data_IF_823491486355
#
_entry.id   IF_823491486355
#
_cell.length_a   1.000
_cell.length_b   1.000
_cell.length_c   1.000
_cell.angle_alpha   90.00
_cell.angle_beta   90.00
_cell.angle_gamma   90.00
#
_symmetry.space_group_name_H-M   'P 1'
#
loop_
_entity.id
_entity.type
_entity.pdbx_description
1 polymer ?
#
# COMPACT_ATOMS: atom_id res chain seq x y z
N UNK A 1 100.60 -14.23 29.31
CA UNK A 1 99.83 -13.64 30.10
C UNK A 1 98.07 -13.65 29.56
N UNK A 2 97.31 -14.13 30.35
CA UNK A 2 96.01 -13.45 29.81
C UNK A 2 95.45 -13.91 28.68
N UNK A 3 94.68 -15.13 28.54
CA UNK A 3 93.48 -15.30 27.35
C UNK A 3 92.47 -14.71 28.01
N UNK A 4 91.68 -14.31 27.07
CA UNK A 4 90.18 -14.03 27.21
C UNK A 4 89.39 -14.57 26.36
N UNK A 5 88.64 -15.71 26.66
CA UNK A 5 87.41 -16.25 25.67
C UNK A 5 86.37 -15.35 25.23
N UNK A 6 86.30 -15.42 23.97
CA UNK A 6 85.20 -14.23 23.27
C UNK A 6 83.72 -15.17 23.40
N UNK A 7 83.13 -15.03 23.99
CA UNK A 7 81.29 -15.27 24.01
C UNK A 7 80.80 -14.91 22.60
N UNK A 8 80.40 -16.06 21.84
CA UNK A 8 79.79 -16.01 20.83
C UNK A 8 78.27 -15.91 21.09
N UNK A 9 77.70 -14.82 21.13
CA UNK A 9 76.01 -14.82 21.65
C UNK A 9 74.87 -15.11 20.08
N UNK A 10 74.83 -15.95 20.02
CA UNK A 10 73.80 -16.23 18.59
C UNK A 10 72.77 -15.75 19.00
N UNK A 11 71.81 -14.52 18.79
CA UNK A 11 70.74 -14.35 18.35
C UNK A 11 69.66 -14.66 17.79
N UNK A 12 69.10 -15.20 18.03
CA UNK A 12 67.86 -16.04 17.49
C UNK A 12 66.65 -14.98 17.57
N UNK A 13 66.36 -14.47 16.34
CA UNK A 13 65.31 -13.81 15.99
C UNK A 13 63.96 -14.50 15.98
N UNK A 14 63.22 -14.95 16.70
CA UNK A 14 62.01 -15.11 16.35
C UNK A 14 61.35 -14.24 16.17
N UNK A 15 60.59 -14.25 14.58
CA UNK A 15 60.10 -13.97 13.82
C UNK A 15 58.39 -14.24 14.34
N UNK A 16 57.99 -13.80 15.55
CA UNK A 16 56.50 -13.86 15.20
C UNK A 16 55.63 -13.37 14.45
N UNK A 17 55.19 -13.83 13.22
CA UNK A 17 54.38 -13.60 12.39
C UNK A 17 52.66 -13.64 13.31
N UNK A 18 52.35 -11.83 13.60
CA UNK A 18 50.84 -11.66 13.98
C UNK A 18 50.39 -11.91 12.74
N UNK A 19 49.57 -12.87 12.55
CA UNK A 19 48.68 -12.99 11.57
C UNK A 19 47.21 -12.19 12.28
N UNK A 20 46.87 -11.01 11.76
CA UNK A 20 46.13 -10.19 12.20
C UNK A 20 44.74 -10.58 11.24
N UNK A 21 43.92 -11.81 12.15
CA UNK A 21 42.82 -12.12 11.53
C UNK A 21 41.79 -10.59 11.58
N UNK A 22 41.88 -10.28 10.91
CA UNK A 22 40.61 -8.64 10.86
C UNK A 22 39.26 -9.69 10.89
N UNK A 23 39.00 -10.38 12.20
CA UNK A 23 37.34 -10.19 12.17
C UNK A 23 36.76 -9.15 11.70
N UNK A 24 35.81 -9.20 10.60
CA UNK A 24 35.24 -8.15 10.46
C UNK A 24 33.85 -8.98 11.13
N UNK A 25 33.71 -8.62 12.68
CA UNK A 25 32.43 -8.70 12.90
C UNK A 25 31.25 -7.32 12.52
N UNK A 26 30.79 -8.00 11.33
CA UNK A 26 29.50 -7.21 11.10
C UNK A 26 29.13 -6.85 12.67
N UNK A 27 28.88 -5.63 12.77
CA UNK A 27 28.31 -5.01 14.03
C UNK A 27 26.64 -5.84 13.61
N UNK A 28 26.09 -6.31 14.54
CA UNK A 28 24.90 -6.78 14.85
C UNK A 28 23.98 -6.02 15.44
N UNK A 29 24.13 -5.23 15.83
CA UNK A 29 23.25 -4.28 16.42
C UNK A 29 22.54 -2.71 15.71
N UNK A 30 22.31 -3.42 14.58
CA UNK A 30 21.78 -2.25 13.84
C UNK A 30 20.52 -3.31 12.62
N UNK A 31 19.92 -4.27 13.03
CA UNK A 31 19.28 -5.00 12.15
C UNK A 31 18.11 -4.59 12.41
N UNK A 32 17.76 -3.92 11.23
CA UNK A 32 16.31 -3.33 11.18
C UNK A 32 15.03 -4.17 11.66
N UNK A 33 14.08 -4.15 12.30
CA UNK A 33 13.40 -4.92 13.03
C UNK A 33 12.71 -5.34 11.76
N UNK A 34 11.90 -4.79 10.83
CA UNK A 34 11.80 -5.06 9.41
C UNK A 34 12.30 -4.92 8.31
N UNK A 35 13.60 -5.35 8.21
CA UNK A 35 14.11 -6.05 7.18
C UNK A 35 13.56 -7.73 6.74
N UNK A 36 13.61 -8.02 5.74
CA UNK A 36 13.27 -9.48 5.25
C UNK A 36 13.99 -10.55 6.68
N UNK A 37 14.80 -10.57 6.59
CA UNK A 37 15.13 -11.70 7.69
C UNK A 37 14.60 -11.68 8.88
N UNK A 38 14.37 -10.21 9.24
CA UNK A 38 13.61 -9.75 10.34
C UNK A 38 12.48 -10.46 10.24
N UNK A 39 11.69 -10.16 9.66
CA UNK A 39 10.14 -10.32 9.22
C UNK A 39 10.21 -12.26 9.35
N UNK A 40 11.13 -12.61 8.33
CA UNK A 40 11.68 -14.39 8.83
C UNK A 40 11.73 -14.60 9.98
N UNK A 41 12.40 -14.30 10.78
CA UNK A 41 12.91 -14.79 12.24
C UNK A 41 11.67 -14.55 13.02
N UNK A 42 10.94 -13.18 12.73
CA UNK A 42 9.36 -12.85 13.36
C UNK A 42 8.75 -14.23 13.48
N UNK A 43 8.56 -14.89 12.06
CA UNK A 43 7.53 -15.57 11.30
C UNK A 43 6.27 -14.83 11.16
N UNK A 44 5.91 -13.75 11.48
CA UNK A 44 5.20 -12.76 10.82
C UNK A 44 5.33 -11.62 9.91
N UNK A 45 4.75 -11.14 8.89
CA UNK A 45 4.18 -10.11 8.14
C UNK A 45 3.50 -9.14 8.85
N UNK A 46 3.50 -7.99 9.31
CA UNK A 46 2.74 -7.14 9.72
C UNK A 46 2.27 -6.14 8.57
N UNK A 47 1.25 -5.72 8.70
CA UNK A 47 0.78 -4.95 7.34
C UNK A 47 -0.69 -3.97 7.67
N UNK A 48 -0.06 -2.90 7.27
CA UNK A 48 -1.23 -1.87 7.57
C UNK A 48 -2.16 -1.88 6.58
N UNK A 49 -3.70 -1.19 7.30
CA UNK A 49 -4.65 -1.36 6.18
C UNK A 49 -5.69 -0.64 6.45
N UNK A 50 -6.56 0.26 5.96
CA UNK A 50 -7.44 1.30 6.13
C UNK A 50 -8.44 0.34 7.36
N UNK A 51 -9.28 -0.67 5.92
CA UNK A 51 -10.15 -1.79 6.62
C UNK A 51 -11.65 -1.12 6.29
N UNK A 52 -11.92 0.11 5.47
CA UNK A 52 -12.69 0.63 5.27
C UNK A 52 -13.08 0.85 3.71
N UNK A 53 -12.50 -0.35 2.66
CA UNK A 53 -12.05 0.30 1.39
C UNK A 53 -12.52 -1.14 0.66
N UNK A 54 -13.92 -1.28 0.45
CA UNK A 54 -14.59 -1.93 -0.67
C UNK A 54 -14.43 -2.64 -1.95
N UNK A 55 -14.05 -3.67 -2.73
CA UNK A 55 -13.47 -4.76 -2.08
C UNK A 55 -12.13 -5.02 -1.62
N UNK A 56 -11.38 -3.88 -1.69
CA UNK A 56 -10.14 -4.03 -1.77
C UNK A 56 -9.86 -4.02 -0.23
N UNK A 57 -10.10 -3.83 0.70
CA UNK A 57 -10.14 -3.94 2.13
C UNK A 57 -11.51 -3.40 2.81
N UNK A 58 -11.43 -4.44 3.55
CA UNK A 58 -12.83 -4.63 4.50
C UNK A 58 -12.21 -4.49 6.18
N UNK A 59 -12.62 -4.12 7.17
CA UNK A 59 -12.64 -4.88 8.64
C UNK A 59 -13.88 -4.73 8.85
N UNK A 60 -14.38 -6.79 8.83
CA UNK A 60 -15.38 -6.84 9.39
C UNK A 60 -16.16 -6.29 10.56
N UNK A 61 -17.01 -5.43 11.75
CA UNK A 61 -16.80 -5.15 12.52
C UNK A 61 -17.44 -5.80 13.66
N UNK A 62 -18.42 -7.14 13.40
CA UNK A 62 -18.58 -7.98 14.08
C UNK A 62 -17.63 -9.05 14.47
N UNK A 63 -17.19 -9.40 13.42
CA UNK A 63 -15.69 -10.54 14.08
C UNK A 63 -13.98 -9.94 13.91
N UNK A 64 -14.27 -8.67 13.52
CA UNK A 64 -12.52 -8.37 13.51
C UNK A 64 -11.77 -8.61 12.53
N UNK A 65 -12.23 -9.41 11.15
CA UNK A 65 -11.70 -10.09 10.53
C UNK A 65 -11.76 -9.18 9.05
N UNK A 66 -10.44 -9.22 8.70
CA UNK A 66 -10.01 -8.43 7.28
C UNK A 66 -10.27 -9.15 6.17
N UNK A 67 -10.79 -8.48 5.10
CA UNK A 67 -11.46 -9.39 3.98
C UNK A 67 -11.21 -8.30 2.77
N UNK A 68 -11.04 -8.50 1.29
CA UNK A 68 -10.89 -8.13 0.43
C UNK A 68 -9.67 -8.18 -0.60
N UNK A 69 -9.48 -8.06 -1.97
CA UNK A 69 -8.72 -7.97 -2.81
C UNK A 69 -7.43 -7.87 -2.33
N UNK A 70 -6.86 -6.68 -1.86
CA UNK A 70 -5.76 -6.57 -0.87
C UNK A 70 -5.46 -7.35 0.54
N UNK A 71 -6.28 -7.94 0.81
CA UNK A 71 -6.04 -8.49 1.88
C UNK A 71 -5.40 -9.83 1.13
N UNK A 72 -6.28 -10.35 0.28
CA UNK A 72 -5.83 -11.81 -0.34
C UNK A 72 -4.43 -12.14 -0.99
N UNK A 73 -3.95 -10.55 -1.64
CA UNK A 73 -2.98 -10.36 -2.40
C UNK A 73 -1.49 -10.26 -1.22
N UNK A 74 -1.80 -9.81 0.20
CA UNK A 74 -1.08 -9.53 1.30
C UNK A 74 -0.72 -10.67 1.89
N UNK A 75 -2.02 -11.42 2.07
CA UNK A 75 -1.43 -13.04 2.13
C UNK A 75 -0.79 -14.25 1.17
N UNK A 76 -1.15 -13.75 -0.37
CA UNK A 76 -0.27 -14.61 -0.81
C UNK A 76 1.27 -14.46 -0.87
N UNK A 77 1.38 -12.51 -0.46
CA UNK A 77 3.12 -12.14 -0.38
C UNK A 77 3.47 -12.68 0.82
N UNK A 78 2.67 -13.19 2.36
CA UNK A 78 3.58 -13.52 3.60
C UNK A 78 3.78 -15.05 3.31
N UNK A 79 2.70 -15.82 2.33
CA UNK A 79 2.87 -17.25 2.27
C UNK A 79 4.11 -16.99 1.43
N UNK A 80 4.27 -16.39 0.37
CA UNK A 80 5.52 -16.63 -0.38
C UNK A 80 7.02 -16.38 0.30
N UNK A 81 7.27 -15.35 1.45
CA UNK A 81 8.18 -15.22 2.18
C UNK A 81 8.15 -16.19 3.44
N UNK A 82 7.16 -16.93 3.41
CA UNK A 82 7.20 -18.17 4.49
C UNK A 82 6.85 -18.14 5.57
N UNK A 83 5.78 -16.58 5.85
CA UNK A 83 5.42 -16.49 6.96
C UNK A 83 3.94 -16.19 7.00
N UNK A 84 3.27 -15.66 8.68
CA UNK A 84 1.53 -15.35 8.66
C UNK A 84 1.51 -13.88 8.80
N UNK A 85 0.23 -13.40 7.69
CA UNK A 85 0.35 -12.13 7.58
C UNK A 85 -0.83 -11.82 8.75
N UNK A 86 -0.33 -10.72 9.58
CA UNK A 86 -1.14 -10.07 10.63
C UNK A 86 -1.34 -8.56 10.12
N UNK A 87 -2.71 -7.99 10.47
CA UNK A 87 -3.14 -6.92 10.48
C UNK A 87 -3.13 -6.13 11.30
N UNK A 88 -3.03 -4.49 10.54
CA UNK A 88 -2.80 -3.59 11.44
C UNK A 88 -3.72 -2.02 11.00
N UNK A 89 -4.53 -1.83 11.92
CA UNK A 89 -5.30 -0.47 11.50
C UNK A 89 -4.59 0.73 11.19
N UNK A 90 -4.79 1.15 9.66
CA UNK A 90 -4.87 2.42 9.64
C UNK A 90 -5.76 3.38 9.07
N UNK A 91 -5.59 4.37 8.97
CA UNK A 91 -6.92 5.32 8.31
C UNK A 91 -6.51 6.36 6.94
N UNK A 92 -7.05 6.48 6.13
CA UNK A 92 -6.16 7.83 4.76
C UNK A 92 -6.00 8.49 5.56
N UNK A 93 -6.34 9.69 6.50
CA UNK A 93 -5.39 10.77 6.57
C UNK A 93 -4.18 10.47 7.82
N UNK A 94 -4.40 9.07 8.69
CA UNK A 94 -2.82 9.03 9.02
C UNK A 94 -1.90 7.98 7.99
N UNK A 95 -2.10 7.27 7.17
CA UNK A 95 -1.32 6.47 6.21
C UNK A 95 -0.14 6.68 6.39
N UNK A 96 0.34 8.09 5.57
CA UNK A 96 1.95 8.61 5.66
C UNK A 96 2.47 8.71 6.90
N UNK A 97 1.56 8.92 7.79
CA UNK A 97 2.89 9.38 9.33
C UNK A 97 2.69 7.81 9.89
N UNK A 98 2.21 7.04 9.71
CA UNK A 98 1.49 5.73 10.36
C UNK A 98 3.23 4.97 9.79
N UNK A 99 3.54 4.93 8.21
CA UNK A 99 3.96 4.41 7.37
C UNK A 99 5.62 5.16 7.81
N UNK A 100 5.43 6.14 8.24
CA UNK A 100 6.94 7.10 8.39
C UNK A 100 7.30 6.80 9.79
N UNK A 101 6.13 5.94 10.86
CA UNK A 101 6.86 5.84 12.40
C UNK A 101 7.53 5.40 12.54
N UNK A 102 8.59 5.55 13.59
CA UNK A 102 9.46 5.12 14.43
C UNK A 102 9.06 4.81 16.16
N UNK A 103 9.27 3.68 16.41
CA UNK A 103 9.76 2.69 15.68
C UNK A 103 8.21 2.43 14.68
N UNK A 104 8.60 1.40 13.79
CA UNK A 104 7.87 1.24 12.50
C UNK A 104 6.30 0.26 13.29
N UNK A 105 5.34 0.46 12.65
CA UNK A 105 3.83 -0.47 13.07
C UNK A 105 4.00 -1.68 12.68
N UNK A 106 3.94 -1.73 11.15
CA UNK A 106 3.89 -2.80 9.95
C UNK A 106 4.98 -2.18 8.74
N UNK A 107 5.27 -3.48 8.51
CA UNK A 107 6.75 -3.74 7.19
C UNK A 107 5.95 -2.75 6.20
N UNK A 108 4.48 -3.27 5.59
CA UNK A 108 4.49 -2.33 4.62
C UNK A 108 2.61 -2.04 4.90
N UNK A 109 1.86 -1.38 4.31
CA UNK A 109 0.81 -0.98 3.73
C UNK A 109 0.02 -1.58 2.41
N UNK A 110 -1.19 -1.94 2.52
CA UNK A 110 -2.01 -2.79 1.32
C UNK A 110 -3.41 -2.29 1.20
N UNK A 111 -4.49 -1.94 0.13
CA UNK A 111 -5.81 -1.94 0.13
C UNK A 111 -6.16 -0.55 -0.50
N UNK A 112 -5.44 -0.32 -1.80
CA UNK A 112 -6.01 0.53 -2.47
C UNK A 112 -5.47 1.72 -2.68
N UNK A 113 -3.87 1.41 -2.28
CA UNK A 113 -2.90 2.80 -2.56
C UNK A 113 -2.61 2.71 -3.41
N UNK A 114 -3.18 4.06 -4.32
CA UNK A 114 -2.76 4.25 -5.10
C UNK A 114 -1.12 5.01 -5.40
N UNK A 115 -0.38 4.32 -6.57
CA UNK A 115 0.86 4.58 -7.12
C UNK A 115 1.10 5.73 -7.29
N UNK A 116 1.92 6.94 -6.61
CA UNK A 116 1.75 8.45 -7.44
C UNK A 116 3.39 8.90 -6.83
N UNK A 117 3.54 10.00 -7.78
CA UNK A 117 5.31 10.34 -7.83
C UNK A 117 5.08 11.23 -6.30
N UNK A 118 4.50 11.78 -5.82
CA UNK A 118 4.42 12.17 -4.22
C UNK A 118 4.59 11.32 -3.30
N UNK A 119 4.33 9.92 -3.49
CA UNK A 119 4.26 8.84 -1.85
C UNK A 119 5.71 8.64 -2.65
N UNK A 120 5.87 8.52 -3.98
CA UNK A 120 7.34 7.81 -4.26
C UNK A 120 8.46 8.92 -3.55
N UNK A 121 8.63 10.19 -3.23
CA UNK A 121 9.22 10.81 -3.33
C UNK A 121 9.62 10.72 -1.95
N UNK A 122 8.92 9.93 -0.91
CA UNK A 122 9.21 10.03 0.54
C UNK A 122 9.16 8.89 1.25
N UNK A 123 8.42 7.89 0.08
CA UNK A 123 8.26 6.19 0.58
C UNK A 123 8.73 5.24 -0.62
N UNK A 124 8.95 4.13 -0.41
CA UNK A 124 8.79 3.10 -1.66
C UNK A 124 8.11 2.83 -1.70
N UNK A 125 6.99 2.44 -3.27
CA UNK A 125 6.22 2.05 -3.90
C UNK A 125 6.36 0.73 -4.57
N UNK A 126 5.67 -0.33 -4.40
CA UNK A 126 6.04 -1.85 -5.32
C UNK A 126 5.50 -1.33 -7.15
N UNK A 127 5.38 -2.03 -7.48
CA UNK A 127 4.96 -2.45 -8.79
C UNK A 127 3.32 -2.89 -8.36
N UNK A 128 2.80 -1.85 -9.53
CA UNK A 128 1.15 -1.87 -9.65
C UNK A 128 0.85 -3.65 -9.80
N UNK A 129 -0.30 -3.60 -9.24
CA UNK A 129 -1.25 -4.78 -8.88
C UNK A 129 -2.76 -5.13 -9.58
N UNK A 130 -3.09 -3.46 -9.98
CA UNK A 130 -4.26 -3.53 -10.00
C UNK A 130 -4.54 -2.14 -10.62
N UNK A 131 -5.21 -2.04 -11.97
CA UNK A 131 -5.32 -0.93 -12.42
C UNK A 131 -6.33 -0.32 -11.58
N UNK A 132 -6.29 1.58 -11.53
CA UNK A 132 -7.07 2.43 -10.83
C UNK A 132 -7.48 3.58 -11.69
N UNK A 133 -8.00 4.28 -11.62
CA UNK A 133 -8.13 5.74 -11.96
C UNK A 133 -9.71 6.28 -11.47
N UNK A 134 -9.81 7.82 -11.31
CA UNK A 134 -11.10 8.31 -9.89
C UNK A 134 -11.86 8.57 -11.32
N UNK A 135 -13.56 8.26 -10.81
CA UNK A 135 -14.65 8.07 -11.36
C UNK A 135 -15.45 8.46 -10.40
N UNK A 136 -16.69 8.43 -10.21
CA UNK A 136 -17.83 9.08 -9.62
C UNK A 136 -18.64 7.88 -9.68
N UNK A 137 -19.64 8.01 -8.44
CA UNK A 137 -20.39 7.03 -8.00
C UNK A 137 -21.75 8.12 -7.86
N UNK A 138 -22.73 7.77 -8.29
CA UNK A 138 -24.54 8.52 -8.61
C UNK A 138 -25.19 8.03 -8.34
N UNK A 139 -26.72 8.58 -8.18
CA UNK A 139 -27.83 7.88 -8.45
C UNK A 139 -28.23 7.18 -9.27
N UNK A 140 -28.97 6.39 -9.96
CA UNK A 140 -29.01 5.89 -11.21
C UNK A 140 -29.68 7.04 -12.67
N UNK A 141 -30.82 7.57 -11.79
CA UNK A 141 -31.46 8.61 -12.83
C UNK A 141 -30.57 9.88 -12.83
N UNK A 142 -29.27 9.94 -11.70
CA UNK A 142 -28.60 11.22 -12.21
C UNK A 142 -27.48 11.00 -13.11
N UNK A 143 -27.55 9.19 -13.96
CA UNK A 143 -26.09 9.14 -14.17
C UNK A 143 -25.72 9.58 -15.44
N UNK A 144 -27.02 10.56 -16.16
CA UNK A 144 -26.45 10.96 -17.44
C UNK A 144 -26.14 12.52 -17.53
N UNK A 145 -26.48 13.27 -16.29
CA UNK A 145 -26.22 14.42 -15.74
C UNK A 145 -24.79 15.00 -15.43
N UNK A 146 -23.85 13.68 -15.41
CA UNK A 146 -23.18 13.72 -14.50
C UNK A 146 -21.43 12.47 -15.53
N UNK A 147 -20.93 13.31 -16.85
CA UNK A 147 -20.01 13.17 -17.37
C UNK A 147 -19.29 13.47 -18.14
N UNK A 148 -18.96 14.86 -17.22
CA UNK A 148 -17.86 15.32 -17.25
C UNK A 148 -17.19 15.77 -16.09
N UNK A 149 -15.83 16.19 -15.61
CA UNK A 149 -15.57 17.38 -14.70
C UNK A 149 -16.48 18.80 -14.19
N UNK A 150 -17.22 19.44 -15.16
CA UNK A 150 -17.34 20.35 -15.78
C UNK A 150 -19.10 20.54 -15.03
N UNK A 151 -19.55 19.29 -15.10
CA UNK A 151 -20.53 19.04 -14.93
C UNK A 151 -21.13 18.64 -13.59
N UNK A 152 -19.63 18.59 -12.62
CA UNK A 152 -19.23 18.41 -11.65
C UNK A 152 -19.21 19.77 -10.46
N UNK A 153 -18.04 20.67 -11.58
CA UNK A 153 -18.06 21.79 -10.71
C UNK A 153 -18.63 22.73 -11.03
N UNK A 154 -20.24 22.68 -10.19
CA UNK A 154 -21.22 23.47 -10.01
C UNK A 154 -21.31 24.05 -8.71
N UNK A 155 -22.01 24.97 -8.43
CA UNK A 155 -23.03 25.36 -6.83
C UNK A 155 -23.23 24.72 -6.29
N UNK A 156 -24.01 24.29 -7.00
CA UNK A 156 -25.81 23.09 -6.80
C UNK A 156 -25.05 21.94 -6.89
N UNK A 157 -23.75 21.41 -6.95
CA UNK A 157 -23.53 20.07 -7.35
C UNK A 157 -22.64 19.67 -5.57
N UNK A 158 -23.71 19.22 -5.31
CA UNK A 158 -23.02 18.50 -4.10
C UNK A 158 -22.26 17.26 -3.95
N UNK A 159 -20.80 16.95 -3.83
CA UNK A 159 -19.52 15.86 -3.40
C UNK A 159 -19.43 15.25 -2.27
N UNK A 160 -19.63 14.45 -1.95
CA UNK A 160 -18.96 13.90 -0.97
C UNK A 160 -18.03 12.57 -1.12
N UNK A 161 -17.26 13.20 -0.26
CA UNK A 161 -16.04 12.77 -0.44
C UNK A 161 -15.04 12.16 1.22
N UNK A 162 -14.50 11.26 1.29
CA UNK A 162 -13.91 10.66 2.72
C UNK A 162 -12.60 11.62 2.35
N UNK A 163 -11.84 11.95 4.24
CA UNK A 163 -10.92 12.84 4.45
C UNK A 163 -9.90 12.30 4.21
N UNK A 164 -8.88 12.66 4.00
CA UNK A 164 -7.58 12.39 3.82
C UNK A 164 -6.50 12.05 2.71
N UNK A 165 -7.42 11.13 2.05
CA UNK A 165 -7.35 10.45 0.83
C UNK A 165 -7.29 11.56 -0.60
N UNK A 166 -6.74 10.36 -1.80
CA UNK A 166 -6.52 11.13 -3.18
C UNK A 166 -8.26 11.58 -3.28
N UNK A 167 -8.85 10.79 -2.97
CA UNK A 167 -10.27 11.27 -3.49
C UNK A 167 -10.54 12.81 -3.19
N UNK A 168 -10.31 13.10 -1.63
CA UNK A 168 -10.17 14.42 -1.33
C UNK A 168 -9.18 15.31 -2.35
N UNK A 169 -8.38 14.48 -1.96
CA UNK A 169 -7.19 15.67 -3.23
C UNK A 169 -7.19 16.15 -4.69
N UNK A 170 -7.96 15.05 -5.00
CA UNK A 170 -9.12 15.08 -6.76
C UNK A 170 -9.59 16.39 -6.80
N UNK A 171 -10.95 15.91 -5.53
CA UNK A 171 -12.08 16.97 -5.58
C UNK A 171 -11.62 18.25 -5.74
N UNK A 172 -10.78 18.48 -4.69
CA UNK A 172 -10.87 20.09 -4.17
C UNK A 172 -9.80 20.35 -5.31
N UNK A 173 -9.03 19.91 -5.69
CA UNK A 173 -8.48 20.38 -6.91
C UNK A 173 -8.88 20.51 -8.22
N UNK A 174 -10.07 19.57 -8.82
CA UNK A 174 -10.98 19.84 -9.77
C UNK A 174 -12.03 20.51 -9.67
N UNK A 175 -13.06 20.41 -8.64
CA UNK A 175 -14.27 20.84 -8.43
C UNK A 175 -14.16 22.10 -7.29
N UNK A 176 -13.60 23.11 -7.49
CA UNK A 176 -13.61 24.48 -6.83
C UNK A 176 -14.95 25.24 -6.77
N UNK A 177 -15.91 25.27 -7.17
CA UNK A 177 -17.25 25.66 -7.28
C UNK A 177 -18.15 24.56 -6.54
N UNK A 178 -17.83 23.39 -6.65
CA UNK A 178 -18.95 22.08 -6.03
C UNK A 178 -19.11 22.37 -4.75
N UNK A 179 -20.06 21.95 -4.05
CA UNK A 179 -20.31 21.81 -2.53
C UNK A 179 -19.66 20.47 -1.69
N UNK A 180 -18.42 20.37 -1.09
CA UNK A 180 -17.78 19.63 -1.01
C UNK A 180 -18.18 19.35 0.45
N UNK A 181 -18.39 17.77 0.23
CA UNK A 181 -19.20 17.56 1.43
C UNK A 181 -17.92 16.39 2.49
N UNK A 182 -17.32 16.75 3.10
CA UNK A 182 -16.20 15.20 3.83
C UNK A 182 -17.20 14.61 4.99
N UNK A 183 -17.00 13.46 4.23
CA UNK A 183 -18.23 12.84 5.35
C UNK A 183 -16.82 11.61 5.90
N UNK A 184 -16.60 11.14 7.49
CA UNK A 184 -15.66 10.57 7.72
C UNK A 184 -15.77 9.14 7.60
N UNK A 185 -17.08 8.64 7.23
CA UNK A 185 -17.19 6.90 7.02
C UNK A 185 -17.05 6.46 5.82
N UNK A 186 -16.52 6.36 5.23
CA UNK A 186 -15.63 5.83 3.63
C UNK A 186 -16.92 4.96 3.15
N UNK A 187 -16.97 4.22 3.61
CA UNK A 187 -18.23 2.97 3.56
C UNK A 187 -19.55 3.16 3.96
N UNK A 188 -19.88 4.32 3.90
CA UNK A 188 -21.68 4.82 4.61
C UNK A 188 -21.57 5.86 3.15
N UNK A 189 -20.61 6.35 2.41
CA UNK A 189 -20.45 7.16 1.44
C UNK A 189 -21.39 7.03 0.11
N UNK A 190 -22.02 5.81 -0.03
CA UNK A 190 -22.58 5.06 -1.22
C UNK A 190 -23.93 5.06 -0.93
N UNK A 191 -24.28 5.06 0.34
CA UNK A 191 -25.78 5.06 0.59
C UNK A 191 -26.41 6.24 0.85
N UNK A 192 -25.27 7.43 1.16
CA UNK A 192 -25.64 8.55 1.22
C UNK A 192 -26.11 9.53 -0.27
N UNK A 193 -25.54 9.02 -0.62
CA UNK A 193 -25.37 9.61 -2.22
C UNK A 193 -27.01 8.34 -2.87
N UNK A 194 -27.11 7.29 -2.74
CA UNK A 194 -28.55 6.47 -3.00
C UNK A 194 -30.08 7.15 -2.18
N UNK A 195 -29.77 7.71 -0.96
CA UNK A 195 -30.45 8.48 -0.20
C UNK A 195 -30.35 10.09 -0.80
N UNK A 196 -29.64 10.63 -1.55
CA UNK A 196 -30.16 12.29 -2.10
C UNK A 196 -29.25 13.10 -1.24
N UNK A 197 -28.72 12.85 0.15
CA UNK A 197 -27.38 13.54 0.74
C UNK A 197 -26.72 14.06 0.11
N UNK A 198 -26.07 13.48 -0.90
CA UNK A 198 -25.26 14.26 -1.46
C UNK A 198 -25.59 13.61 -3.27
N UNK A 199 -24.78 14.44 -4.56
CA UNK A 199 -25.09 14.11 -5.90
C UNK A 199 -24.73 13.08 -6.42
N UNK A 200 -23.41 13.28 -6.05
CA UNK A 200 -22.04 12.27 -6.67
C UNK A 200 -21.39 11.71 -4.83
N UNK A 201 -20.42 10.78 -5.65
CA UNK A 201 -19.41 10.61 -4.77
C UNK A 201 -18.11 10.64 -5.53
N UNK A 202 -17.32 11.49 -5.20
CA UNK A 202 -15.66 10.89 -6.31
C UNK A 202 -15.03 9.88 -5.22
N UNK A 203 -14.82 8.79 -6.53
CA UNK A 203 -14.52 7.26 -6.30
C UNK A 203 -13.45 6.52 -7.10
N UNK A 204 -13.26 5.30 -7.59
CA UNK A 204 -12.53 4.65 -8.37
C UNK A 204 -13.32 3.56 -8.65
N UNK A 205 -12.33 3.35 -10.22
CA UNK A 205 -12.76 1.97 -10.74
C UNK A 205 -13.25 1.05 -10.17
N UNK A 206 -11.98 0.51 -9.42
CA UNK A 206 -11.39 -0.33 -8.25
C UNK A 206 -13.01 -0.61 -7.41
N UNK A 207 -13.54 0.36 -7.25
CA UNK A 207 -14.54 0.63 -5.54
C UNK A 207 -16.48 0.69 -6.29
N UNK A 208 -16.28 1.47 -7.12
CA UNK A 208 -17.76 1.83 -7.88
C UNK A 208 -18.21 0.29 -8.21
N UNK A 209 -18.17 -0.37 -8.60
CA UNK A 209 -18.40 -1.52 -9.55
C UNK A 209 -19.25 -2.57 -8.21
N UNK A 210 -18.52 -2.88 -7.18
CA UNK A 210 -19.05 -3.01 -5.80
C UNK A 210 -20.38 -2.25 -5.35
N UNK A 211 -19.94 -1.46 -5.57
CA UNK A 211 -21.35 -0.34 -5.05
C UNK A 211 -22.63 -0.99 -5.98
N UNK A 212 -22.54 -0.62 -7.18
CA UNK A 212 -23.24 -0.57 -8.05
C UNK A 212 -24.04 -1.89 -8.53
N UNK A 213 -23.07 -2.90 -7.72
CA UNK A 213 -23.87 -4.49 -7.67
C UNK A 213 -24.74 -4.87 -6.74
N UNK A 214 -24.36 -3.66 -5.55
CA UNK A 214 -24.92 -4.03 -3.77
C UNK A 214 -26.03 -2.98 -4.50
N UNK A 215 -26.21 -1.86 -4.56
CA UNK A 215 -27.11 -0.99 -4.39
C UNK A 215 -27.71 -0.68 -5.76
N UNK A 216 -29.01 -1.18 -6.54
CA UNK A 216 -28.87 -1.21 -7.31
C UNK A 216 -29.67 0.71 -8.09
N UNK A 217 -29.88 1.56 -7.05
CA UNK A 217 -30.10 2.94 -6.97
C UNK A 217 -29.24 3.91 -7.55
N UNK A 218 -27.85 3.02 -7.25
CA UNK A 218 -26.62 3.60 -7.89
C UNK A 218 -25.73 3.12 -9.52
N UNK A 219 -24.96 4.12 -10.21
CA UNK A 219 -24.58 3.95 -11.11
C UNK A 219 -23.19 4.66 -11.30
N UNK A 220 -22.25 4.26 -11.98
CA UNK A 220 -20.90 5.00 -12.24
C UNK A 220 -20.65 5.11 -13.80
N UNK A 221 -21.11 6.35 -14.62
CA UNK A 221 -21.25 6.07 -15.86
C UNK A 221 -19.79 6.69 -16.49
N UNK A 222 -18.65 6.50 -15.23
CA UNK A 222 -17.62 7.17 -16.11
C UNK A 222 -16.34 5.87 -15.85
N UNK A 223 -17.24 4.41 -15.62
CA UNK A 223 -16.02 3.54 -15.22
C UNK A 223 -14.96 3.12 -16.42
N UNK A 224 -15.84 3.24 -17.72
CA UNK A 224 -14.64 3.22 -19.14
C UNK A 224 -14.24 4.48 -19.45
N UNK A 225 -14.29 5.90 -18.83
CA UNK A 225 -13.29 7.02 -19.59
C UNK A 225 -13.43 7.58 -17.87
N UNK A 226 -12.46 6.65 -17.10
CA UNK A 226 -12.26 7.71 -15.54
C UNK A 226 -11.58 8.78 -16.18
N UNK A 227 -11.28 9.59 -14.70
CA UNK A 227 -10.73 10.86 -15.11
C UNK A 227 -9.46 10.91 -14.73
N UNK A 228 -8.77 10.13 -14.24
CA UNK A 228 -7.20 9.51 -14.06
C UNK A 228 -6.76 8.30 -14.49
N UNK A 229 -5.78 7.26 -15.05
CA UNK A 229 -5.29 6.54 -14.76
C UNK A 229 -4.25 6.33 -14.01
N UNK A 230 -4.26 5.16 -13.63
CA UNK A 230 -3.06 4.85 -12.72
C UNK A 230 -2.88 3.36 -12.11
N UNK A 231 -1.89 2.84 -10.93
CA UNK A 231 -2.04 1.59 -10.92
C UNK A 231 -2.32 1.46 -8.66
N UNK A 232 -2.56 0.57 -8.51
CA UNK A 232 -2.71 0.68 -7.27
C UNK A 232 -1.41 -0.39 -6.44
N UNK A 233 -0.55 -0.03 -5.82
CA UNK A 233 1.05 -1.06 -5.58
C UNK A 233 0.93 -0.93 -3.80
N UNK A 234 1.52 -1.36 -3.20
CA UNK A 234 2.31 -1.78 -1.71
C UNK A 234 2.75 -0.87 -1.66
N UNK A 235 2.80 0.30 -0.33
CA UNK A 235 3.41 1.21 0.30
C UNK A 235 4.10 0.69 1.34
N UNK A 236 5.69 1.33 1.60
CA UNK A 236 6.43 1.00 2.45
C UNK A 236 7.62 2.37 2.82
N UNK A 237 8.04 1.87 3.89
CA UNK A 237 9.06 3.07 4.81
C UNK A 237 10.31 2.90 3.71
N UNK A 238 10.74 3.90 2.96
CA UNK A 238 12.10 3.94 2.42
C UNK A 238 13.29 2.97 3.05
N UNK A 239 14.03 2.71 1.88
CA UNK A 239 15.35 2.04 2.55
C UNK A 239 15.02 0.56 2.77
N UNK A 240 14.29 0.22 2.08
CA UNK A 240 13.67 -1.27 2.32
C UNK A 240 13.96 -2.07 1.02
N UNK A 241 15.12 -2.19 0.57
CA UNK A 241 15.20 -2.68 -0.86
C UNK A 241 15.00 -3.95 -1.26
N UNK A 242 15.31 -4.96 0.40
CA UNK A 242 15.45 -6.72 0.03
C UNK A 242 14.22 -6.53 -0.17
N UNK A 243 12.65 -6.22 0.95
CA UNK A 243 11.15 -6.37 1.00
C UNK A 243 10.72 -5.69 0.10
N UNK A 244 11.50 -4.44 -0.89
CA UNK A 244 10.43 -4.27 -1.86
C UNK A 244 10.78 -5.34 -3.15
N UNK A 245 12.27 -5.22 -3.09
CA UNK A 245 12.14 -6.46 -4.30
C UNK A 245 11.76 -7.74 -4.32
N UNK A 246 11.52 -8.27 -2.81
CA UNK A 246 11.12 -9.11 -2.69
C UNK A 246 9.44 -9.23 -2.92
N UNK A 247 8.48 -8.40 -2.65
CA UNK A 247 7.15 -8.05 -3.05
C UNK A 247 6.93 -7.60 -4.78
N UNK A 248 7.97 -7.05 -5.28
CA UNK A 248 7.91 -7.06 -6.99
C UNK A 248 7.68 -8.17 -7.24
N UNK A 249 8.71 -9.32 -7.14
CA UNK A 249 9.09 -10.65 -7.41
C UNK A 249 7.64 -11.42 -7.17
N UNK A 250 7.04 -11.40 -6.29
CA UNK A 250 5.69 -12.05 -5.87
C UNK A 250 4.91 -11.50 -6.40
N UNK A 251 4.37 -9.93 -7.18
CA UNK A 251 3.59 -9.31 -7.68
C UNK A 251 4.01 -10.08 -9.26
N UNK A 252 4.91 -10.41 -9.31
CA UNK A 252 5.43 -10.36 -10.84
C UNK A 252 4.70 -11.96 -11.04
N UNK A 253 5.06 -12.92 -9.95
CA UNK A 253 5.06 -13.95 -10.28
C UNK A 253 3.55 -14.50 -10.42
N UNK A 254 2.67 -13.80 -9.31
CA UNK A 254 1.51 -14.02 -9.16
C UNK A 254 0.96 -13.58 -10.78
N UNK A 255 1.00 -12.42 -11.33
CA UNK A 255 0.57 -12.37 -12.73
C UNK A 255 1.05 -13.65 -13.60
N UNK A 256 1.87 -13.57 -13.67
CA UNK A 256 2.45 -14.92 -14.72
C UNK A 256 1.69 -16.74 -14.38
N UNK A 257 1.04 -16.58 -13.30
CA UNK A 257 0.63 -17.60 -12.77
C UNK A 257 -0.48 -18.11 -12.51
N UNK A 258 -1.15 -16.68 -13.33
CA UNK A 258 -2.42 -16.60 -13.33
C UNK A 258 -3.35 -16.69 -11.82
N UNK A 259 -2.34 -16.27 -10.69
CA UNK A 259 -3.07 -16.04 -8.95
C UNK A 259 -3.99 -14.78 -9.34
N UNK A 260 -3.09 -14.00 -9.94
CA UNK A 260 -3.65 -12.31 -9.81
C UNK A 260 -4.63 -12.41 -10.48
N UNK A 261 -4.96 -12.87 -11.49
CA UNK A 261 -6.49 -12.93 -12.68
C UNK A 261 -7.06 -13.50 -11.53
N UNK A 262 -7.11 -14.74 -11.04
CA UNK A 262 -8.40 -15.62 -10.15
C UNK A 262 -8.70 -14.45 -8.98
N UNK A 263 -7.57 -13.93 -8.48
CA UNK A 263 -8.21 -12.65 -7.55
C UNK A 263 -8.91 -11.47 -7.76
N UNK A 264 -8.75 -11.06 -9.06
CA UNK A 264 -9.79 -9.86 -9.80
C UNK A 264 -10.95 -10.64 -10.33
N UNK A 265 -10.92 -12.01 -10.83
CA UNK A 265 -12.44 -12.40 -10.81
C UNK A 265 -12.82 -12.46 -10.13
N UNK A 266 -12.39 -13.46 -9.19
CA UNK A 266 -12.80 -13.69 -7.50
C UNK A 266 -13.57 -12.01 -7.16
N UNK A 267 -13.24 -11.01 -6.67
CA UNK A 267 -13.76 -9.97 -6.41
C UNK A 267 -14.37 -8.78 -7.20
N UNK A 268 -14.50 -9.05 -8.66
CA UNK A 268 -15.05 -8.30 -10.07
C UNK A 268 -14.27 -7.52 -10.11
N UNK A 269 -13.10 -7.29 -9.96
CA UNK A 269 -11.96 -6.10 -10.69
C UNK A 269 -12.00 -7.21 -12.20
N UNK A 270 -11.04 -6.15 -13.10
CA UNK A 270 -10.62 -5.98 -14.21
C UNK A 270 -9.57 -6.16 -14.13
N UNK A 271 -9.48 -7.55 -14.95
CA UNK A 271 -7.81 -7.79 -14.97
C UNK A 271 -7.43 -7.26 -16.51
N UNK A 272 -6.11 -6.37 -15.81
CA UNK A 272 -5.25 -5.20 -16.91
C UNK A 272 -3.58 -5.79 -17.15
N UNK A 273 -3.32 -7.02 -16.86
CA UNK A 273 -2.12 -6.80 -16.72
C UNK A 273 -2.14 -8.58 -18.12
#
# INVERSE_FOLDING_TARGET
>A
MKNRPIILAALILILCAASTIICCTKNSDDTDANSLDAIRSRGTLIIGTTGDYRPLSYLEPETGEYWGFGIEVAQKIAENIGVKATFVQTSWPTLTEDVLKEPQIFDFAIGGITITDARKEVMDMSDGYLQNGKTILCRKEDAQKYQTLDDLNRPEVRVMINPGGLNEKFARANLPNAQLIVYDKNEEIPSQVAEGKADVMITEITEAPYYIKTDPRLAAPLLNAPFTHGEIGVLMQKNKPELLAKVNAIILQMKQDVTLKQLHEKFGLVYGY
#
